data_IF_184138751603
#
_entry.id   IF_184138751603
#
_cell.length_a   1.000
_cell.length_b   1.000
_cell.length_c   1.000
_cell.angle_alpha   90.00
_cell.angle_beta   90.00
_cell.angle_gamma   90.00
#
_symmetry.space_group_name_H-M   'P 1'
#
loop_
_entity.id
_entity.type
_entity.pdbx_description
1 polymer ?
#
# COMPACT_ATOMS: atom_id res chain seq x y z
N UNK A 1 -4.98 -8.35 2.69
CA UNK A 1 -5.06 -6.32 2.68
C UNK A 1 -5.63 -6.02 1.59
N UNK A 2 -6.13 -4.86 1.84
CA UNK A 2 -6.94 -4.44 0.18
C UNK A 2 -6.58 -2.96 0.89
N UNK A 3 -6.16 -2.27 -0.46
CA UNK A 3 -5.51 -0.65 -0.63
C UNK A 3 -6.39 0.19 -1.79
N UNK A 4 -6.89 0.88 -1.36
CA UNK A 4 -7.78 1.91 -2.17
C UNK A 4 -6.85 3.15 -2.19
N UNK A 5 -6.55 3.50 -3.20
CA UNK A 5 -5.32 4.48 -3.79
C UNK A 5 -6.22 5.40 -4.45
N UNK A 6 -5.93 6.85 -3.90
CA UNK A 6 -6.98 7.60 -4.49
C UNK A 6 -5.82 9.23 -4.77
N UNK A 7 -5.75 10.08 -5.19
CA UNK A 7 -4.94 11.06 -5.22
C UNK A 7 -5.69 12.07 -4.68
N UNK A 8 -4.90 13.28 -4.41
CA UNK A 8 -5.26 14.77 -3.32
C UNK A 8 -6.71 15.22 -3.38
N UNK A 9 -7.12 14.57 -4.36
CA UNK A 9 -8.57 15.46 -4.96
C UNK A 9 -9.59 14.31 -4.37
N UNK A 10 -8.96 13.08 -3.92
CA UNK A 10 -10.08 12.26 -3.96
C UNK A 10 -10.35 11.07 -4.97
N UNK A 11 -9.85 11.44 -5.95
CA UNK A 11 -10.36 11.08 -7.34
C UNK A 11 -9.40 9.00 -7.27
N UNK A 12 -10.09 8.29 -7.66
CA UNK A 12 -9.07 6.73 -7.85
C UNK A 12 -8.22 7.08 -8.63
N UNK A 13 -6.78 6.25 -8.66
CA UNK A 13 -6.06 5.91 -8.92
C UNK A 13 -5.29 4.76 -9.45
N UNK A 14 -6.23 4.24 -10.68
CA UNK A 14 -5.62 3.18 -11.61
C UNK A 14 -3.94 2.95 -12.04
N UNK A 15 -3.56 2.02 -12.25
CA UNK A 15 -2.11 1.87 -12.56
C UNK A 15 -1.03 2.25 -11.39
N UNK A 16 -1.50 2.31 -10.28
CA UNK A 16 -0.48 2.90 -9.31
C UNK A 16 0.43 1.93 -8.32
N UNK A 17 1.85 1.90 -8.74
CA UNK A 17 2.35 0.27 -8.75
C UNK A 17 2.32 0.52 -6.86
N UNK A 18 1.90 -0.40 -6.14
CA UNK A 18 2.28 -1.10 -4.19
C UNK A 18 3.13 -1.85 -4.46
N UNK A 19 3.82 -1.32 -3.14
CA UNK A 19 5.33 -2.07 -2.97
C UNK A 19 5.09 -2.48 -1.72
N UNK A 20 4.80 -3.61 -1.06
CA UNK A 20 4.84 -4.01 0.45
C UNK A 20 6.23 -4.69 0.73
N UNK A 21 6.36 -3.86 2.34
CA UNK A 21 7.52 -4.61 2.98
C UNK A 21 7.29 -4.82 4.33
N UNK A 22 7.99 -5.86 5.04
CA UNK A 22 7.75 -6.13 6.14
C UNK A 22 8.52 -5.46 7.39
N UNK A 23 9.25 -4.06 6.79
CA UNK A 23 9.38 -3.12 8.02
C UNK A 23 9.91 -1.98 7.40
N UNK A 24 10.05 -0.61 8.34
CA UNK A 24 10.62 0.27 7.58
C UNK A 24 11.89 0.86 6.94
N UNK A 25 12.85 -0.11 6.99
CA UNK A 25 14.34 0.45 6.90
C UNK A 25 14.30 -0.07 5.45
N UNK A 26 13.49 -1.14 4.80
CA UNK A 26 13.23 -1.93 3.80
C UNK A 26 12.86 -1.43 2.65
N UNK A 27 11.53 -0.04 3.10
CA UNK A 27 10.57 0.10 2.27
C UNK A 27 11.45 1.59 1.89
N UNK A 28 12.18 2.49 2.99
CA UNK A 28 12.64 3.43 2.63
C UNK A 28 14.55 2.95 1.80
N UNK A 29 14.74 1.93 2.02
CA UNK A 29 15.71 1.53 1.21
C UNK A 29 15.28 0.92 0.05
N UNK A 30 14.22 0.65 -0.40
CA UNK A 30 13.46 0.18 -1.34
C UNK A 30 14.33 -1.55 -1.85
N UNK A 31 14.43 -2.23 -0.64
CA UNK A 31 15.01 -3.36 -0.33
C UNK A 31 14.00 -4.93 0.31
N UNK A 32 14.56 -5.97 -0.36
CA UNK A 32 13.57 -6.72 0.20
C UNK A 32 12.45 -6.73 0.24
N UNK A 33 11.61 -6.68 -1.02
CA UNK A 33 10.07 -6.23 -0.78
C UNK A 33 9.54 -7.72 -0.77
N UNK A 34 8.36 -7.72 -0.28
CA UNK A 34 7.22 -8.77 -0.16
C UNK A 34 6.39 -9.66 -1.23
N UNK A 35 6.22 -8.17 -2.04
CA UNK A 35 5.64 -8.23 -2.99
C UNK A 35 5.37 -6.97 -3.39
N UNK A 36 4.96 -6.80 -4.77
CA UNK A 36 4.51 -5.67 -5.26
C UNK A 36 3.09 -6.20 -6.52
N UNK A 37 1.91 -5.37 -6.74
CA UNK A 37 1.01 -4.99 -7.35
C UNK A 37 0.49 -3.47 -7.80
N UNK A 38 -0.20 -4.03 -9.14
CA UNK A 38 -0.85 -2.47 -9.67
C UNK A 38 -1.84 -2.13 -9.15
N UNK A 39 -2.54 -1.06 -9.06
CA UNK A 39 -4.04 -0.67 -8.59
C UNK A 39 -5.10 -1.06 -9.97
N UNK A 40 -6.40 -2.05 -9.97
CA UNK A 40 -6.82 -1.99 -10.86
C UNK A 40 -7.77 -0.45 -11.23
N UNK A 41 -8.64 -0.23 -12.38
CA UNK A 41 -9.25 0.42 -12.54
C UNK A 41 -10.40 1.23 -11.55
N UNK A 42 -10.40 0.43 -10.10
CA UNK A 42 -11.36 0.51 -9.07
C UNK A 42 -10.64 1.67 -8.51
N UNK A 43 -9.22 1.77 -8.68
CA UNK A 43 -7.84 2.24 -7.47
C UNK A 43 -7.44 1.00 -6.50
N UNK A 44 -8.42 -0.16 -6.27
CA UNK A 44 -7.79 -0.85 -5.57
C UNK A 44 -6.95 -1.86 -5.97
N UNK A 45 -5.63 -2.56 -4.72
CA UNK A 45 -5.35 -3.78 -4.83
C UNK A 45 -5.54 -4.76 -3.58
N UNK A 46 -5.19 -5.95 -4.14
CA UNK A 46 -5.48 -6.96 -2.67
C UNK A 46 -4.54 -7.85 -2.82
N UNK A 47 -3.57 -7.34 -1.40
CA UNK A 47 -2.84 -8.43 -1.11
C UNK A 47 -3.24 -9.87 -0.40
N UNK A 48 -2.95 -11.16 -0.82
CA UNK A 48 -3.47 -12.48 0.01
C UNK A 48 -2.30 -12.63 0.97
N UNK A 49 -2.92 -13.83 1.73
CA UNK A 49 -1.66 -14.90 1.99
C UNK A 49 -0.39 -14.18 2.88
N UNK A 50 -1.02 -12.87 3.71
CA UNK A 50 0.38 -12.32 4.54
C UNK A 50 0.17 -13.10 5.71
N UNK A 51 1.49 -12.51 6.90
CA UNK A 51 1.73 -13.02 7.56
C UNK A 51 1.12 -12.02 8.75
N UNK A 52 0.84 -12.57 10.26
CA UNK A 52 0.44 -12.02 11.11
C UNK A 52 1.07 -10.90 11.43
N UNK A 53 1.50 -10.00 10.93
CA UNK A 53 1.92 -8.87 11.50
C UNK A 53 1.75 -7.29 10.95
N UNK A 54 2.80 -6.33 11.53
CA UNK A 54 2.22 -4.84 10.60
C UNK A 54 3.51 -5.16 9.14
N UNK A 55 2.97 -4.08 8.21
CA UNK A 55 3.33 -4.60 7.25
C UNK A 55 3.55 -2.46 6.78
N UNK A 56 4.60 -2.04 6.28
CA UNK A 56 4.82 -0.97 5.41
C UNK A 56 4.72 -1.23 3.84
N UNK A 57 4.31 0.24 3.20
CA UNK A 57 4.51 0.04 1.91
C UNK A 57 4.46 1.47 1.61
N UNK A 58 5.06 1.09 -0.06
CA UNK A 58 5.21 2.66 -1.06
C UNK A 58 4.46 2.47 -2.26
N UNK A 59 3.57 3.71 -2.40
CA UNK A 59 2.51 3.66 -3.66
C UNK A 59 3.25 4.41 -4.13
N UNK A 60 3.40 4.66 -5.84
CA UNK A 60 3.64 5.72 -6.81
C UNK A 60 3.43 5.49 -7.88
N UNK A 61 2.80 6.48 -8.70
CA UNK A 61 2.46 6.47 -9.69
C UNK A 61 3.20 7.87 -10.64
N UNK A 62 4.19 7.56 -11.73
CA UNK A 62 4.50 8.55 -11.90
C UNK A 62 5.59 9.63 -10.78
N UNK A 63 5.02 10.73 -10.73
CA UNK A 63 6.01 11.69 -9.46
C UNK A 63 5.22 11.31 -8.34
N UNK A 64 3.44 11.53 -8.58
CA UNK A 64 2.88 11.38 -7.31
C UNK A 64 3.71 9.82 -6.37
N UNK A 65 3.15 10.13 -5.00
CA UNK A 65 3.47 8.81 -3.54
C UNK A 65 2.56 8.78 -2.61
N UNK A 66 3.03 8.15 -1.22
CA UNK A 66 2.47 8.35 -0.32
C UNK A 66 3.47 8.58 0.91
N UNK A 67 4.47 9.05 0.24
CA UNK A 67 5.44 9.13 1.75
C UNK A 67 5.26 10.73 2.49
N UNK A 68 4.63 11.32 2.04
CA UNK A 68 3.67 12.45 3.11
C UNK A 68 2.79 11.50 3.89
N UNK A 69 2.26 10.60 3.89
CA UNK A 69 0.51 10.17 3.87
C UNK A 69 0.95 9.06 4.65
N UNK A 70 -0.05 8.32 4.61
CA UNK A 70 0.47 6.46 5.65
C UNK A 70 0.97 5.73 4.61
N UNK A 71 1.88 5.14 5.73
CA UNK A 71 2.85 4.27 5.20
C UNK A 71 2.89 2.72 5.80
N UNK A 72 1.79 2.84 6.74
CA UNK A 72 1.79 1.29 7.53
C UNK A 72 0.20 1.08 7.60
N UNK A 73 -0.31 0.06 8.03
CA UNK A 73 -1.70 -0.57 8.89
C UNK A 73 -1.44 -0.02 9.97
N UNK A 74 -2.90 0.21 10.24
CA UNK A 74 -2.74 1.17 11.54
C UNK A 74 -2.58 -0.54 12.69
N UNK A 75 -3.28 -1.01 12.43
CA UNK A 75 -3.07 -2.42 13.60
C UNK A 75 -2.44 -3.49 12.69
N UNK A 76 -1.84 -4.51 13.43
CA UNK A 76 -1.17 -5.89 12.84
C UNK A 76 -2.62 -6.57 12.24
N UNK A 77 -2.08 -7.58 10.81
CA UNK A 77 -3.00 -8.20 10.17
C UNK A 77 -3.15 -9.52 10.51
N UNK A 78 -4.35 -9.36 11.37
CA UNK A 78 -4.93 -11.00 12.09
C UNK A 78 -5.15 -11.45 11.09
N UNK A 79 -4.96 -12.98 11.64
CA UNK A 79 -5.61 -13.75 10.20
C UNK A 79 -7.08 -14.08 9.66
N UNK A 80 -7.89 -12.95 10.74
CA UNK A 80 -9.53 -12.93 10.38
C UNK A 80 -9.63 -11.80 10.44
N UNK A 81 -8.89 -10.62 10.29
CA UNK A 81 -8.90 -9.47 9.83
C UNK A 81 -8.53 -9.01 8.55
N UNK A 82 -9.89 -7.93 7.53
CA UNK A 82 -9.88 -7.81 6.80
C UNK A 82 -9.24 -6.41 6.25
N UNK A 83 -7.79 -5.81 6.66
CA UNK A 83 -7.61 -4.69 6.40
C UNK A 83 -7.69 -3.97 5.22
N UNK A 84 -8.49 -2.89 5.46
CA UNK A 84 -9.05 -2.34 4.13
C UNK A 84 -8.03 -0.69 4.64
N UNK A 85 -7.50 -0.27 3.91
CA UNK A 85 -6.51 1.33 3.85
C UNK A 85 -7.26 2.33 2.46
N UNK A 86 -7.53 3.58 3.12
CA UNK A 86 -8.29 4.32 1.92
C UNK A 86 -6.36 5.05 1.63
N UNK A 87 -5.66 5.27 0.99
CA UNK A 87 -4.29 6.16 0.98
C UNK A 87 -3.86 7.00 -0.46
N UNK A 88 -3.76 8.26 0.32
CA UNK A 88 -3.85 9.25 -0.64
C UNK A 88 -2.05 9.53 -1.52
N UNK A 89 -2.21 9.69 -2.79
CA UNK A 89 -0.59 10.03 -3.08
C UNK A 89 -0.64 11.39 -3.66
N UNK A 90 0.30 11.76 -3.24
CA UNK A 90 0.35 13.54 -3.70
C UNK A 90 1.96 13.75 -4.79
#
# INVERSE_FOLDING_TARGET
MEIHVLNENGCIVDGAKVVLYENEHDMEANTNPVCSEFTNKEGFVLFKNLRDRDYYFFIQKGDFNNSKGILKTWVPLEPRMKAMLSVKIL
#
